data_IF_378365549739
#
_entry.id   IF_378365549739
#
_cell.length_a   1.000
_cell.length_b   1.000
_cell.length_c   1.000
_cell.angle_alpha   90.00
_cell.angle_beta   90.00
_cell.angle_gamma   90.00
#
_symmetry.space_group_name_H-M   'P 1'
#
loop_
_entity.id
_entity.type
_entity.pdbx_description
1 polymer ?
#
# COMPACT_ATOMS: atom_id res chain seq x y z
N UNK A 1 -34.75 18.50 28.47
CA UNK A 1 -33.45 18.10 28.73
C UNK A 1 -32.98 16.47 28.51
N UNK A 2 -33.05 16.39 27.53
CA UNK A 2 -32.86 14.39 26.84
C UNK A 2 -31.88 14.43 25.81
N UNK A 3 -32.21 15.34 25.10
CA UNK A 3 -31.79 15.29 23.39
C UNK A 3 -30.69 16.45 23.34
N UNK A 4 -29.59 16.90 24.63
CA UNK A 4 -28.34 17.64 24.57
C UNK A 4 -27.40 16.21 24.83
N UNK A 5 -27.57 15.10 25.47
CA UNK A 5 -26.49 14.65 26.30
C UNK A 5 -26.32 13.55 24.93
N UNK A 6 -27.18 13.24 23.75
CA UNK A 6 -27.37 12.05 22.50
C UNK A 6 -26.24 12.72 21.70
N UNK A 7 -26.19 14.47 21.33
CA UNK A 7 -25.97 14.79 20.63
C UNK A 7 -23.89 14.64 20.57
N UNK A 8 -23.56 14.96 22.15
CA UNK A 8 -22.48 14.83 22.01
C UNK A 8 -21.99 13.62 22.52
N UNK A 9 -22.51 12.24 22.89
CA UNK A 9 -21.89 11.08 22.51
C UNK A 9 -21.68 10.59 20.89
N UNK A 10 -22.66 11.60 20.23
CA UNK A 10 -22.37 11.63 18.34
C UNK A 10 -21.52 11.68 18.03
N UNK A 11 -21.29 12.99 18.18
CA UNK A 11 -19.54 13.55 18.02
C UNK A 11 -18.36 12.92 18.78
N UNK A 12 -18.73 12.82 20.01
CA UNK A 12 -17.22 11.75 20.53
C UNK A 12 -16.89 10.45 19.63
N UNK A 13 -17.95 9.88 19.02
CA UNK A 13 -17.66 8.58 18.49
C UNK A 13 -17.42 8.29 17.47
N UNK A 14 -17.66 9.73 16.61
CA UNK A 14 -16.81 10.47 15.49
C UNK A 14 -15.90 10.54 15.43
N UNK A 15 -15.04 11.19 16.22
CA UNK A 15 -13.49 11.93 16.59
C UNK A 15 -12.87 10.68 16.84
N UNK A 16 -13.79 9.12 17.42
CA UNK A 16 -12.98 7.98 18.08
C UNK A 16 -12.61 7.34 16.87
N UNK A 17 -13.14 6.99 15.42
CA UNK A 17 -13.21 6.05 14.59
C UNK A 17 -12.21 6.97 13.32
N UNK A 18 -11.24 7.44 13.94
CA UNK A 18 -10.11 8.10 12.94
C UNK A 18 -8.78 7.36 13.54
N UNK A 19 -8.88 6.26 14.12
CA UNK A 19 -8.14 5.18 15.17
C UNK A 19 -7.90 3.97 14.39
N UNK A 20 -7.84 4.28 13.09
CA UNK A 20 -6.44 3.14 12.30
C UNK A 20 -5.34 3.60 12.67
N UNK A 21 -4.22 2.59 13.43
CA UNK A 21 -3.29 2.90 13.26
C UNK A 21 -1.94 2.45 12.13
N UNK A 22 -2.09 3.87 11.61
CA UNK A 22 -1.30 3.47 10.31
C UNK A 22 0.17 3.25 10.49
N UNK A 23 0.59 3.02 9.45
CA UNK A 23 2.18 2.59 9.46
C UNK A 23 2.42 3.89 8.17
N UNK A 24 3.63 4.59 8.36
CA UNK A 24 4.20 5.37 7.58
C UNK A 24 5.25 5.87 7.49
N UNK A 25 5.84 6.07 6.06
CA UNK A 25 7.17 5.85 5.89
C UNK A 25 7.71 7.45 6.12
N UNK A 26 8.85 7.40 6.91
CA UNK A 26 9.78 8.64 7.49
C UNK A 26 10.66 8.64 7.08
N UNK A 27 11.38 10.23 7.10
CA UNK A 27 12.91 10.08 6.60
C UNK A 27 12.94 11.31 7.24
N UNK A 28 14.17 11.59 8.52
CA UNK A 28 14.74 13.21 8.43
C UNK A 28 14.64 13.95 7.19
N UNK A 29 14.08 15.10 7.26
CA UNK A 29 14.37 16.33 6.32
C UNK A 29 13.48 16.11 5.38
N UNK A 30 12.68 14.63 5.00
CA UNK A 30 12.02 14.98 4.03
C UNK A 30 10.82 15.39 3.93
N UNK A 31 9.85 16.18 2.94
CA UNK A 31 8.87 16.45 3.36
C UNK A 31 7.57 15.24 2.78
N UNK A 32 6.85 15.68 2.61
CA UNK A 32 5.19 14.91 1.84
C UNK A 32 5.59 15.01 0.14
N UNK A 33 6.09 15.73 -0.36
CA UNK A 33 6.34 15.94 -1.69
C UNK A 33 7.16 14.86 -2.29
N UNK A 34 8.08 15.11 -1.39
CA UNK A 34 9.58 14.24 -1.52
C UNK A 34 9.24 12.85 -1.41
N UNK A 35 8.23 12.51 -0.10
CA UNK A 35 7.93 11.25 0.16
C UNK A 35 7.26 10.88 -1.09
N UNK A 36 6.29 11.37 -1.69
CA UNK A 36 5.23 10.71 -2.51
C UNK A 36 5.80 10.76 -3.71
N UNK A 37 6.97 11.79 -4.19
CA UNK A 37 8.14 11.60 -5.14
C UNK A 37 8.06 10.23 -5.40
N UNK A 38 9.73 10.01 -4.31
CA UNK A 38 9.88 8.76 -3.97
C UNK A 38 9.47 7.50 -4.25
N UNK A 39 8.35 7.29 -3.54
CA UNK A 39 7.45 6.22 -3.33
C UNK A 39 6.75 5.82 -4.65
N UNK A 40 6.07 6.75 -5.40
CA UNK A 40 5.34 7.07 -6.83
C UNK A 40 6.70 5.87 -7.63
N UNK A 41 8.00 6.99 -7.54
CA UNK A 41 9.38 6.55 -8.41
C UNK A 41 9.05 4.71 -8.01
N UNK A 42 9.56 4.66 -6.33
CA UNK A 42 9.64 3.14 -6.22
C UNK A 42 8.31 2.26 -6.93
N UNK A 43 7.18 2.71 -6.80
CA UNK A 43 6.18 1.66 -7.50
C UNK A 43 6.19 1.41 -8.81
N UNK A 44 6.74 2.46 -9.56
CA UNK A 44 6.75 2.53 -10.99
C UNK A 44 7.87 1.34 -10.95
N UNK A 45 8.53 1.60 -10.60
CA UNK A 45 10.61 0.84 -11.07
C UNK A 45 10.10 -0.29 -10.55
N UNK A 46 9.02 -1.27 -9.47
CA UNK A 46 8.63 -2.22 -9.09
C UNK A 46 7.72 -2.99 -10.18
N UNK A 47 6.19 -2.17 -10.64
CA UNK A 47 5.62 -2.50 -11.15
C UNK A 47 6.20 -3.26 -12.77
N UNK A 48 7.27 -2.07 -13.70
CA UNK A 48 8.22 -2.46 -14.34
C UNK A 48 8.65 -3.47 -14.29
N UNK A 49 9.33 -4.36 -13.04
CA UNK A 49 10.05 -4.92 -12.80
C UNK A 49 9.12 -6.48 -12.73
N UNK A 50 7.67 -6.44 -12.09
CA UNK A 50 7.41 -7.94 -12.20
C UNK A 50 5.82 -7.46 -12.81
N UNK A 51 5.53 -6.55 -13.90
CA UNK A 51 4.53 -6.56 -14.99
C UNK A 51 3.21 -6.20 -14.66
N UNK A 52 3.10 -5.45 -13.26
CA UNK A 52 1.88 -5.36 -12.66
C UNK A 52 1.12 -3.85 -13.09
N UNK A 53 1.31 -4.04 -14.51
CA UNK A 53 0.17 -3.16 -15.01
C UNK A 53 -1.14 -3.06 -14.83
N UNK A 54 -1.98 -2.43 -14.75
CA UNK A 54 -3.24 -3.07 -13.86
C UNK A 54 -4.33 -4.16 -14.96
N UNK A 55 -4.41 -5.41 -13.99
CA UNK A 55 -5.43 -6.44 -14.21
C UNK A 55 -5.88 -6.68 -15.89
N UNK A 56 -4.66 -7.50 -16.21
CA UNK A 56 -5.16 -8.97 -17.00
C UNK A 56 -4.28 -9.68 -17.64
N UNK A 57 -3.70 -10.72 -16.21
CA UNK A 57 -2.86 -12.01 -16.85
C UNK A 57 -4.07 -13.01 -16.91
N UNK A 58 -5.08 -12.97 -17.82
CA UNK A 58 -5.72 -13.51 -19.21
C UNK A 58 -4.19 -14.03 -19.77
N UNK A 59 -3.33 -14.58 -19.80
CA UNK A 59 -2.41 -14.99 -21.07
C UNK A 59 -3.40 -15.91 -22.23
N UNK A 60 -3.64 -15.16 -22.95
CA UNK A 60 -4.41 -15.56 -24.77
C UNK A 60 -3.39 -16.58 -25.20
N UNK A 61 -4.29 -18.15 -25.08
CA UNK A 61 -4.43 -19.07 -25.47
C UNK A 61 -3.24 -19.91 -25.09
N UNK A 62 -3.64 -20.26 -23.75
CA UNK A 62 -3.32 -21.85 -23.33
C UNK A 62 -4.21 -22.78 -23.08
N UNK A 63 -3.79 -24.10 -23.95
CA UNK A 63 -5.02 -25.34 -24.10
C UNK A 63 -5.06 -25.80 -22.75
N UNK A 64 -6.27 -26.07 -21.54
CA UNK A 64 -6.55 -26.18 -20.40
C UNK A 64 -6.39 -27.66 -20.03
N UNK A 65 -5.34 -28.68 -21.28
CA UNK A 65 -4.82 -29.50 -20.67
C UNK A 65 -3.31 -29.55 -20.25
N UNK A 66 -2.54 -28.11 -20.33
CA UNK A 66 -1.42 -28.56 -19.79
C UNK A 66 -2.61 -27.31 -18.70
N UNK A 67 -1.56 -27.58 -17.73
CA UNK A 67 -1.96 -27.66 -16.18
C UNK A 67 -1.42 -25.62 -16.19
N UNK A 68 -2.02 -24.98 -15.27
CA UNK A 68 -1.25 -23.53 -14.78
C UNK A 68 0.10 -23.64 -15.30
N UNK A 69 0.00 -22.11 -15.69
CA UNK A 69 1.67 -22.18 -16.19
C UNK A 69 2.57 -21.89 -14.52
N UNK A 70 3.60 -22.79 -15.07
CA UNK A 70 4.45 -22.61 -13.89
C UNK A 70 4.87 -21.35 -13.23
N UNK A 71 4.62 -20.13 -13.47
CA UNK A 71 4.84 -19.20 -13.33
C UNK A 71 4.13 -18.39 -11.62
N UNK A 72 4.48 -17.20 -10.77
CA UNK A 72 4.31 -17.02 -9.97
C UNK A 72 3.00 -16.88 -10.59
N UNK A 73 1.80 -16.75 -9.67
CA UNK A 73 0.57 -16.24 -9.59
C UNK A 73 0.46 -14.61 -9.27
N UNK A 74 -0.87 -14.47 -9.80
CA UNK A 74 -0.93 -12.25 -9.58
C UNK A 74 -1.19 -12.18 -7.79
N UNK A 75 -1.13 -13.03 -7.29
CA UNK A 75 -0.93 -12.81 -5.58
C UNK A 75 0.53 -12.27 -5.25
N UNK A 76 1.18 -13.63 -5.38
CA UNK A 76 2.35 -13.72 -5.52
C UNK A 76 3.70 -12.11 -6.30
N UNK A 77 2.57 -11.98 -7.39
CA UNK A 77 3.41 -10.69 -8.20
C UNK A 77 3.30 -9.52 -7.51
N UNK A 78 2.20 -9.55 -6.75
CA UNK A 78 1.22 -8.35 -5.69
C UNK A 78 2.65 -8.26 -4.43
N UNK A 79 2.80 -9.61 -4.11
CA UNK A 79 3.33 -9.63 -2.88
C UNK A 79 4.89 -9.24 -3.39
N UNK A 80 5.47 -9.70 -4.17
CA UNK A 80 7.06 -9.10 -4.92
C UNK A 80 7.23 -7.79 -5.28
N UNK A 81 6.09 -7.04 -5.81
CA UNK A 81 6.31 -5.58 -6.32
C UNK A 81 5.78 -5.14 -4.52
N UNK A 82 5.19 -5.52 -3.85
CA UNK A 82 5.29 -4.77 -2.50
C UNK A 82 6.69 -4.50 -1.46
N UNK A 83 7.27 -6.00 -1.68
CA UNK A 83 8.59 -5.99 -1.05
C UNK A 83 9.62 -5.51 -1.77
N UNK A 84 9.55 -5.07 -2.68
CA UNK A 84 10.64 -4.71 -3.77
C UNK A 84 10.11 -3.15 -3.20
N UNK A 85 9.14 -2.10 -3.43
CA UNK A 85 8.91 -1.10 -3.11
C UNK A 85 9.57 -1.03 -1.36
N UNK A 86 9.02 -1.23 -0.97
CA UNK A 86 9.99 -1.53 0.97
C UNK A 86 11.38 -1.60 0.84
N UNK A 87 11.75 -2.81 -0.07
CA UNK A 87 13.29 -2.18 -0.30
C UNK A 87 13.45 -0.93 -0.74
N UNK A 88 12.93 -0.98 -1.67
CA UNK A 88 13.23 0.61 -2.55
C UNK A 88 13.11 1.72 -1.15
N UNK A 89 12.26 2.16 -0.62
CA UNK A 89 12.16 3.07 0.48
C UNK A 89 13.10 3.37 1.50
N UNK A 90 13.31 1.77 1.84
CA UNK A 90 14.39 1.79 2.86
C UNK A 90 15.98 2.28 2.64
N UNK A 91 16.72 1.56 1.06
CA UNK A 91 17.48 2.08 0.64
C UNK A 91 17.55 3.72 0.31
N UNK A 92 16.44 4.44 0.24
CA UNK A 92 16.87 5.61 0.33
C UNK A 92 16.58 6.73 1.15
N UNK A 93 16.67 5.62 2.62
CA UNK A 93 16.50 6.23 3.97
C UNK A 93 15.23 6.12 4.72
N UNK A 94 14.23 5.81 4.15
CA UNK A 94 13.11 6.08 4.76
C UNK A 94 12.45 4.66 5.62
N UNK A 95 11.91 4.96 6.80
CA UNK A 95 11.79 3.57 7.65
C UNK A 95 10.50 4.16 7.98
N UNK A 96 9.69 2.58 7.96
CA UNK A 96 8.46 2.53 7.76
C UNK A 96 7.94 2.23 9.81
N UNK A 97 7.67 3.42 10.34
CA UNK A 97 7.45 3.49 11.61
C UNK A 97 5.87 3.99 11.82
N UNK A 98 5.14 3.12 12.98
CA UNK A 98 4.27 3.45 13.66
C UNK A 98 3.63 4.75 13.16
N UNK A 99 2.87 5.62 12.85
CA UNK A 99 2.00 6.57 12.69
C UNK A 99 1.84 6.42 14.40
N UNK A 100 2.10 7.06 15.09
CA UNK A 100 2.01 7.52 16.52
C UNK A 100 0.91 8.52 16.87
N UNK A 101 -0.03 7.88 17.34
CA UNK A 101 -1.47 9.13 17.49
C UNK A 101 -0.66 9.54 18.95
#
# INVERSE_FOLDING_TARGET
>A
MRSAKIRFFALALVLGLSACGGVRWQKAGADDAELSRDLSACRRDSQMTFGIAGGQGAMPGMDPRFGPPSGPSQSEQMMQAAQAVNACMRKRGYELVPDKK
#
